data_IF_108428301236
#
_entry.id   IF_108428301236
#
_cell.length_a   1.000
_cell.length_b   1.000
_cell.length_c   1.000
_cell.angle_alpha   90.00
_cell.angle_beta   90.00
_cell.angle_gamma   90.00
#
_symmetry.space_group_name_H-M   'P 1'
#
loop_
_entity.id
_entity.type
_entity.pdbx_description
1 polymer ?
#
# COMPACT_ATOMS: atom_id res chain seq x y z
N UNK A 1 -18.87 46.43 13.82
CA UNK A 1 -18.89 46.20 12.20
C UNK A 1 -17.59 46.36 11.55
N UNK A 2 -17.05 44.96 11.71
CA UNK A 2 -15.08 44.98 10.61
C UNK A 2 -14.76 43.77 11.52
N UNK A 3 -15.10 42.46 10.91
CA UNK A 3 -14.06 41.80 9.92
C UNK A 3 -13.96 40.70 9.02
N UNK A 4 -13.55 41.62 7.72
CA UNK A 4 -13.54 40.91 6.47
C UNK A 4 -11.90 41.05 5.66
N UNK A 5 -10.68 41.63 6.29
CA UNK A 5 -9.71 42.02 5.90
C UNK A 5 -8.51 40.73 6.02
N UNK A 6 -8.82 39.45 7.30
CA UNK A 6 -7.54 38.68 6.96
C UNK A 6 -7.63 37.81 6.05
N UNK A 7 -8.05 37.41 5.59
CA UNK A 7 -8.31 36.41 4.28
C UNK A 7 -7.00 37.05 3.06
N UNK A 8 -7.03 38.38 2.75
CA UNK A 8 -6.33 38.81 1.85
C UNK A 8 -4.92 38.87 2.20
N UNK A 9 -4.34 38.88 3.32
CA UNK A 9 -3.10 38.98 3.71
C UNK A 9 -2.77 37.47 3.77
N UNK A 10 -2.97 36.77 3.81
CA UNK A 10 -2.45 35.44 4.22
C UNK A 10 -2.72 34.98 2.69
N UNK A 11 -3.29 34.82 1.51
CA UNK A 11 -3.24 34.75 0.24
C UNK A 11 -2.06 35.62 -0.42
N UNK A 12 -1.54 36.86 -0.22
CA UNK A 12 -0.76 37.61 -0.63
C UNK A 12 0.72 37.28 -0.50
N UNK A 13 0.97 36.68 1.05
CA UNK A 13 1.78 36.31 1.99
C UNK A 13 2.16 34.24 0.68
N UNK A 14 1.12 33.75 0.13
CA UNK A 14 1.67 32.54 -0.11
C UNK A 14 1.81 32.92 -1.44
N UNK A 15 1.36 33.74 -2.09
CA UNK A 15 2.43 34.70 -3.66
C UNK A 15 3.48 34.84 -3.38
N UNK A 16 3.82 35.67 -2.20
CA UNK A 16 5.21 36.23 -2.64
C UNK A 16 6.33 35.02 -2.46
N UNK A 17 5.89 33.66 -1.37
CA UNK A 17 6.60 32.99 -0.59
C UNK A 17 7.02 32.04 -1.82
N UNK A 18 5.86 31.75 -2.58
CA UNK A 18 5.83 30.71 -4.40
C UNK A 18 7.20 31.55 -5.13
N UNK A 19 7.07 32.98 -5.26
CA UNK A 19 7.62 33.77 -5.95
C UNK A 19 8.93 33.56 -5.71
N UNK A 20 9.61 33.37 -4.46
CA UNK A 20 11.00 33.90 -3.62
C UNK A 20 10.99 32.41 -3.74
N UNK A 21 10.25 31.49 -3.32
CA UNK A 21 10.95 29.63 -4.04
C UNK A 21 11.40 29.12 -5.37
N UNK A 22 10.38 29.95 -6.28
CA UNK A 22 10.47 29.42 -7.78
C UNK A 22 11.62 30.10 -7.68
N UNK A 23 12.58 31.11 -7.22
CA UNK A 23 14.13 32.39 -7.38
C UNK A 23 15.06 31.14 -6.55
N UNK A 24 14.64 30.64 -5.50
CA UNK A 24 15.38 30.14 -4.20
C UNK A 24 16.01 28.90 -4.93
N UNK A 25 15.21 28.25 -5.68
CA UNK A 25 14.93 26.65 -6.09
C UNK A 25 16.06 26.67 -7.80
N UNK A 26 16.22 27.87 -8.04
CA UNK A 26 16.87 28.28 -9.79
C UNK A 26 15.60 27.51 -10.85
N UNK A 27 14.20 27.31 -10.18
CA UNK A 27 13.20 26.98 -11.05
C UNK A 27 12.93 27.96 -12.06
N UNK A 28 12.78 28.10 -13.55
CA UNK A 28 12.41 28.63 -14.40
C UNK A 28 10.71 28.06 -14.83
N UNK A 29 9.96 28.94 -14.80
CA UNK A 29 8.51 28.52 -15.62
C UNK A 29 8.57 27.87 -16.34
N UNK A 30 8.13 26.35 -17.09
CA UNK A 30 7.97 25.85 -17.93
C UNK A 30 6.84 26.01 -18.65
N UNK A 31 6.53 26.27 -19.71
CA UNK A 31 4.98 26.31 -20.10
C UNK A 31 4.45 25.21 -19.89
N UNK A 32 2.68 25.45 -19.48
CA UNK A 32 2.17 24.69 -19.41
C UNK A 32 1.77 23.97 -20.89
N UNK A 33 1.78 23.08 -21.49
CA UNK A 33 1.26 21.81 -21.90
C UNK A 33 -0.13 21.50 -21.60
N UNK A 34 -1.43 21.94 -22.27
CA UNK A 34 -2.64 21.35 -22.20
C UNK A 34 -2.29 20.10 -22.49
N UNK A 35 -2.70 18.75 -21.75
CA UNK A 35 -2.77 17.78 -22.55
C UNK A 35 -3.81 16.90 -21.88
N UNK A 36 -4.82 16.75 -22.86
CA UNK A 36 -6.63 16.40 -22.95
C UNK A 36 -6.38 14.84 -22.75
N UNK A 37 -7.46 14.17 -21.46
CA UNK A 37 -6.81 13.02 -21.11
C UNK A 37 -7.13 12.08 -21.88
N UNK A 38 -6.56 10.90 -22.50
CA UNK A 38 -6.83 10.15 -23.09
C UNK A 38 -7.90 8.94 -22.79
N UNK A 39 -8.19 8.56 -23.74
CA UNK A 39 -10.08 7.70 -23.39
C UNK A 39 -9.68 6.41 -23.02
N UNK A 40 -9.78 5.81 -22.24
CA UNK A 40 -9.81 4.61 -21.41
C UNK A 40 -10.39 3.12 -23.12
N UNK A 41 -10.02 2.53 -23.27
CA UNK A 41 -10.81 1.15 -23.51
C UNK A 41 -12.01 0.19 -23.03
N UNK A 42 -13.13 0.36 -22.92
CA UNK A 42 -13.77 -0.47 -22.47
C UNK A 42 -13.51 -2.01 -22.14
N UNK A 43 -12.56 -2.04 -22.36
CA UNK A 43 -12.78 -3.94 -21.77
C UNK A 43 -12.98 -4.79 -20.73
N UNK A 44 -13.96 -4.67 -20.24
CA UNK A 44 -14.37 -6.08 -19.75
C UNK A 44 -15.55 -6.52 -19.90
N UNK A 45 -15.91 -7.92 -20.50
CA UNK A 45 -16.89 -8.65 -20.51
C UNK A 45 -16.97 -9.64 -19.25
N UNK A 46 -17.82 -9.80 -18.74
CA UNK A 46 -18.32 -10.40 -18.01
C UNK A 46 -18.11 -11.95 -18.02
N UNK A 47 -17.45 -12.55 -17.71
CA UNK A 47 -16.95 -14.42 -17.32
C UNK A 47 -18.34 -14.63 -16.40
N UNK A 48 -19.18 -15.66 -17.32
CA UNK A 48 -20.42 -16.36 -16.31
C UNK A 48 -19.83 -17.72 -15.07
N UNK A 49 -20.48 -17.86 -14.36
CA UNK A 49 -20.07 -18.70 -13.98
C UNK A 49 -19.89 -20.47 -14.55
N UNK A 50 -18.77 -20.52 -14.27
CA UNK A 50 -18.11 -21.83 -14.62
C UNK A 50 -18.10 -22.98 -13.46
N UNK A 51 -19.13 -24.17 -13.93
CA UNK A 51 -19.43 -24.93 -13.01
C UNK A 51 -18.16 -25.70 -12.69
N UNK A 52 -17.14 -26.51 -11.45
CA UNK A 52 -16.05 -27.21 -11.36
C UNK A 52 -16.18 -27.83 -12.41
N UNK A 53 -14.88 -28.21 -13.19
CA UNK A 53 -14.35 -29.22 -13.73
C UNK A 53 -13.93 -29.91 -12.71
N UNK A 54 -13.90 -31.62 -13.09
CA UNK A 54 -13.54 -32.29 -12.07
C UNK A 54 -12.31 -32.80 -12.65
N UNK A 55 -11.34 -32.92 -11.87
CA UNK A 55 -9.92 -33.61 -11.74
C UNK A 55 -9.54 -33.79 -12.52
N UNK A 56 -8.45 -32.64 -12.17
CA UNK A 56 -6.96 -32.72 -13.01
C UNK A 56 -6.20 -33.65 -11.51
N UNK A 57 -5.40 -35.14 -12.31
CA UNK A 57 -5.08 -35.95 -11.31
C UNK A 57 -4.76 -35.12 -9.95
N UNK A 58 -4.66 -35.42 -8.59
CA UNK A 58 -4.42 -34.83 -7.39
C UNK A 58 -2.36 -34.94 -7.21
N UNK A 59 -1.79 -34.17 -7.68
CA UNK A 59 -0.69 -33.97 -7.45
C UNK A 59 -0.43 -33.82 -5.71
N UNK A 60 0.35 -33.97 -5.25
CA UNK A 60 0.96 -34.12 -3.74
C UNK A 60 0.83 -32.04 -3.87
N UNK A 61 -0.12 -32.40 -2.28
CA UNK A 61 -0.53 -30.53 -2.16
C UNK A 61 1.32 -30.43 -1.89
N UNK A 62 0.69 -29.16 -2.45
CA UNK A 62 1.99 -28.48 -2.68
C UNK A 62 2.16 -27.85 -0.89
N UNK A 63 3.64 -27.65 -0.61
CA UNK A 63 4.31 -27.44 0.80
C UNK A 63 4.62 -25.80 1.01
N UNK A 64 4.78 -25.15 1.88
CA UNK A 64 5.45 -23.90 2.45
C UNK A 64 7.22 -24.31 3.00
N UNK A 65 8.18 -24.32 2.41
CA UNK A 65 9.57 -24.02 2.59
C UNK A 65 10.19 -23.03 2.89
N UNK A 66 10.72 -22.58 4.32
CA UNK A 66 11.16 -21.98 4.88
C UNK A 66 11.75 -21.27 4.29
N UNK A 67 12.45 -19.76 4.05
CA UNK A 67 13.55 -18.94 3.48
C UNK A 67 14.95 -19.21 4.24
N UNK A 68 15.35 -20.20 3.82
CA UNK A 68 16.99 -20.10 4.27
C UNK A 68 17.77 -18.42 4.44
N UNK A 69 17.53 -17.93 5.53
CA UNK A 69 18.14 -16.95 5.48
C UNK A 69 19.59 -16.66 4.77
N UNK A 70 20.48 -17.71 4.62
CA UNK A 70 22.12 -17.53 4.15
C UNK A 70 22.07 -17.31 3.01
N UNK A 71 21.52 -17.15 1.97
CA UNK A 71 21.94 -16.43 0.72
C UNK A 71 20.56 -15.57 0.26
N UNK A 72 21.10 -14.57 -0.43
CA UNK A 72 20.20 -13.21 -1.09
C UNK A 72 19.25 -14.06 -2.45
N UNK A 73 19.87 -15.04 -2.69
CA UNK A 73 18.98 -15.80 -3.98
C UNK A 73 18.20 -17.51 -2.71
N UNK A 74 18.66 -17.41 -1.54
CA UNK A 74 17.39 -18.62 -0.79
C UNK A 74 18.42 -19.99 -1.08
N UNK A 75 17.51 -20.77 -1.12
CA UNK A 75 18.06 -22.23 -0.88
C UNK A 75 18.28 -22.48 -1.83
N UNK A 76 18.87 -23.56 -2.69
CA UNK A 76 19.89 -24.30 -3.89
C UNK A 76 18.64 -25.04 -4.44
N UNK A 77 17.34 -24.75 -5.25
CA UNK A 77 16.37 -25.26 -5.08
C UNK A 77 15.34 -24.38 -5.78
N UNK A 78 15.94 -23.99 -7.02
CA UNK A 78 15.41 -22.77 -7.82
C UNK A 78 14.73 -23.92 -8.87
N UNK A 79 14.57 -25.40 -9.08
CA UNK A 79 13.87 -25.71 -9.79
C UNK A 79 12.55 -26.58 -9.13
N UNK A 80 12.28 -26.54 -7.78
CA UNK A 80 11.29 -26.92 -7.52
C UNK A 80 10.50 -26.26 -6.71
N UNK A 81 10.94 -24.94 -6.17
CA UNK A 81 10.46 -24.22 -5.53
C UNK A 81 9.38 -22.82 -6.43
N UNK A 82 8.19 -22.68 -5.97
CA UNK A 82 7.97 -21.61 -6.81
C UNK A 82 8.03 -20.66 -5.44
N UNK A 83 8.49 -19.22 -6.40
CA UNK A 83 8.99 -18.08 -4.75
C UNK A 83 7.38 -17.07 -5.42
N UNK A 84 6.86 -16.98 -4.55
CA UNK A 84 5.88 -15.62 -4.46
C UNK A 84 6.02 -14.48 -3.61
N UNK A 85 5.38 -13.51 -4.08
CA UNK A 85 5.36 -12.02 -3.39
C UNK A 85 7.07 -11.45 -2.97
N UNK A 86 8.11 -12.32 -3.79
CA UNK A 86 9.32 -11.44 -3.74
C UNK A 86 9.87 -11.94 -5.17
N UNK A 87 10.82 -10.77 -5.67
CA UNK A 87 11.95 -11.90 -6.98
C UNK A 87 13.10 -12.57 -5.98
N UNK A 88 13.03 -13.44 -7.44
CA UNK A 88 14.23 -14.22 -7.05
C UNK A 88 14.92 -14.43 -8.10
N UNK A 89 16.65 -14.57 -8.65
CA UNK A 89 17.65 -14.59 -9.76
C UNK A 89 17.70 -15.66 -10.45
N UNK A 90 16.75 -16.82 -9.72
CA UNK A 90 17.04 -18.21 -10.45
C UNK A 90 15.58 -19.03 -10.62
N UNK A 91 14.74 -18.79 -9.25
CA UNK A 91 13.30 -19.22 -9.23
C UNK A 91 12.37 -18.78 -10.33
N UNK A 92 11.45 -19.27 -10.56
CA UNK A 92 9.84 -18.87 -11.19
C UNK A 92 9.53 -18.20 -9.88
N UNK A 93 8.42 -17.35 -10.42
CA UNK A 93 8.34 -16.05 -9.46
C UNK A 93 6.74 -15.95 -9.66
N UNK A 94 5.67 -16.11 -8.78
CA UNK A 94 4.45 -15.09 -9.09
C UNK A 94 4.58 -14.07 -7.73
N UNK A 95 4.50 -12.76 -8.39
CA UNK A 95 4.71 -11.54 -7.66
C UNK A 95 4.21 -10.55 -8.47
N UNK A 96 3.94 -9.47 -7.52
CA UNK A 96 3.63 -8.19 -8.09
C UNK A 96 4.69 -7.15 -8.17
N UNK A 97 6.03 -7.86 -7.32
CA UNK A 97 7.09 -6.88 -7.54
C UNK A 97 7.81 -6.63 -8.86
N UNK A 98 8.15 -5.48 -8.97
CA UNK A 98 9.13 -5.03 -10.50
C UNK A 98 10.45 -6.06 -10.73
N UNK A 99 10.46 -6.18 -11.96
CA UNK A 99 11.26 -7.15 -12.47
C UNK A 99 10.96 -8.61 -11.73
N UNK A 100 9.60 -8.71 -12.13
CA UNK A 100 9.48 -10.59 -11.66
C UNK A 100 9.32 -11.49 -12.74
N UNK A 101 9.32 -12.59 -12.94
CA UNK A 101 9.65 -13.59 -13.96
C UNK A 101 7.93 -14.03 -13.55
N UNK A 102 6.41 -14.02 -13.65
CA UNK A 102 5.71 -14.14 -14.01
C UNK A 102 4.99 -15.02 -15.07
N UNK A 103 4.44 -16.11 -15.24
CA UNK A 103 4.10 -16.75 -16.46
C UNK A 103 4.07 -15.96 -17.65
N UNK A 104 4.09 -15.79 -18.65
CA UNK A 104 4.72 -14.80 -19.92
C UNK A 104 3.16 -14.82 -20.42
N UNK A 105 2.37 -15.47 -20.32
CA UNK A 105 0.67 -15.34 -20.93
C UNK A 105 -0.02 -16.35 -19.92
N UNK A 106 -1.28 -15.80 -19.78
CA UNK A 106 -2.46 -16.49 -19.39
C UNK A 106 -2.50 -15.91 -17.75
N UNK A 107 -2.02 -15.18 -17.49
CA UNK A 107 -2.00 -14.22 -16.01
C UNK A 107 -2.75 -12.97 -15.99
N UNK A 108 -3.56 -13.05 -15.67
CA UNK A 108 -4.68 -11.35 -15.47
C UNK A 108 -3.41 -10.77 -14.53
N UNK A 109 -3.26 -9.25 -14.72
CA UNK A 109 -2.52 -8.42 -13.94
C UNK A 109 -3.32 -8.31 -12.83
N UNK A 110 -2.58 -8.18 -11.53
CA UNK A 110 -3.57 -7.89 -10.09
C UNK A 110 -1.97 -7.09 -9.67
N UNK A 111 -2.51 -6.07 -8.85
CA UNK A 111 -2.13 -4.77 -7.73
C UNK A 111 -1.45 -6.09 -6.48
N UNK A 112 -1.58 -7.13 -6.39
CA UNK A 112 -1.34 -8.08 -5.36
C UNK A 112 -0.54 -9.42 -5.49
N UNK A 113 0.25 -10.14 -4.77
CA UNK A 113 0.96 -11.38 -5.17
C UNK A 113 -0.02 -13.00 -5.33
N UNK A 114 -0.97 -12.29 -4.10
CA UNK A 114 -2.31 -12.98 -3.44
C UNK A 114 -3.06 -13.34 -4.55
N UNK A 115 -3.71 -11.84 -5.19
CA UNK A 115 -4.22 -11.74 -6.67
C UNK A 115 -4.04 -12.77 -7.96
N UNK A 116 -2.09 -12.65 -8.27
CA UNK A 116 -1.40 -12.93 -9.03
C UNK A 116 -1.78 -14.78 -9.47
N UNK A 117 -1.46 -15.62 -7.77
CA UNK A 117 -1.80 -16.79 -7.67
C UNK A 117 -3.15 -17.09 -7.43
N UNK A 118 -4.05 -16.35 -7.46
CA UNK A 118 -5.77 -16.83 -7.50
C UNK A 118 -5.90 -17.05 -8.85
N UNK A 119 -5.35 -15.91 -9.81
CA UNK A 119 -5.37 -15.94 -11.21
C UNK A 119 -4.49 -16.70 -11.78
N UNK A 120 -3.61 -17.48 -11.39
CA UNK A 120 -2.91 -18.66 -12.12
C UNK A 120 -3.74 -19.93 -11.39
N UNK A 121 -4.28 -19.58 -10.17
CA UNK A 121 -4.82 -20.99 -9.83
C UNK A 121 -6.45 -21.08 -10.99
N UNK A 122 -7.35 -19.97 -11.14
CA UNK A 122 -7.96 -19.69 -11.94
C UNK A 122 -8.16 -20.20 -13.48
N UNK A 123 -6.99 -19.75 -14.20
CA UNK A 123 -6.71 -19.76 -15.84
C UNK A 123 -6.50 -21.54 -15.41
N UNK A 124 -5.82 -21.84 -14.57
CA UNK A 124 -5.13 -23.73 -14.38
C UNK A 124 -6.87 -24.12 -14.51
N UNK A 125 -7.68 -24.18 -13.76
CA UNK A 125 -8.98 -24.84 -13.52
C UNK A 125 -9.96 -24.57 -14.90
N UNK A 126 -9.77 -23.49 -15.68
CA UNK A 126 -9.98 -22.89 -16.74
C UNK A 126 -9.76 -24.12 -17.97
N UNK A 127 -8.82 -24.80 -18.14
CA UNK A 127 -8.28 -25.51 -18.81
C UNK A 127 -7.52 -24.65 -20.26
N UNK A 128 -7.41 -24.59 -21.59
CA UNK A 128 -6.86 -24.47 -22.58
C UNK A 128 -5.21 -23.70 -22.66
N UNK A 129 -5.11 -23.02 -23.82
CA UNK A 129 -3.87 -22.25 -23.57
C UNK A 129 -3.26 -21.66 -22.49
N UNK A 130 -4.07 -20.86 -21.06
CA UNK A 130 -3.50 -20.23 -20.51
C UNK A 130 -3.10 -21.27 -19.08
N UNK A 131 -4.07 -22.62 -19.39
CA UNK A 131 -3.86 -23.49 -18.18
C UNK A 131 -2.37 -24.05 -18.57
N UNK A 132 -2.17 -24.06 -19.85
CA UNK A 132 -0.60 -25.04 -20.34
C UNK A 132 0.90 -23.99 -20.15
N UNK A 133 0.17 -22.85 -20.33
CA UNK A 133 1.59 -22.06 -20.05
C UNK A 133 1.57 -21.42 -18.33
N UNK A 134 0.38 -21.87 -17.40
CA UNK A 134 0.97 -21.54 -16.47
C UNK A 134 1.45 -22.87 -15.67
N UNK A 135 0.83 -24.21 -16.04
CA UNK A 135 1.37 -25.53 -15.14
C UNK A 135 2.73 -25.56 -14.59
N UNK A 136 3.89 -25.30 -15.50
CA UNK A 136 5.09 -25.10 -14.85
C UNK A 136 4.79 -24.62 -13.40
N UNK A 137 4.62 -23.41 -13.01
CA UNK A 137 4.63 -22.75 -11.92
C UNK A 137 3.77 -23.43 -11.26
N UNK A 138 2.79 -24.14 -11.13
CA UNK A 138 1.86 -24.73 -10.45
C UNK A 138 2.38 -25.68 -10.12
N UNK A 139 2.91 -26.67 -10.95
CA UNK A 139 3.68 -28.00 -10.92
C UNK A 139 4.84 -28.37 -9.44
N UNK A 140 5.12 -27.17 -9.18
CA UNK A 140 6.07 -26.87 -7.86
C UNK A 140 5.58 -27.70 -6.63
N UNK A 141 6.05 -28.55 -6.17
CA UNK A 141 5.81 -28.80 -4.76
C UNK A 141 6.13 -28.08 -3.86
N UNK A 142 6.91 -26.97 -3.81
CA UNK A 142 7.02 -25.90 -2.76
C UNK A 142 6.78 -24.60 -3.18
N UNK A 143 6.42 -24.05 -2.22
CA UNK A 143 6.18 -22.41 -1.94
C UNK A 143 7.10 -21.69 -1.13
N UNK A 144 7.97 -20.21 -1.26
CA UNK A 144 8.25 -19.96 -0.50
C UNK A 144 8.33 -18.43 -1.02
N UNK A 145 8.95 -17.60 0.21
CA UNK A 145 8.91 -15.94 0.18
C UNK A 145 10.10 -15.55 1.19
N UNK A 146 10.69 -14.57 0.81
CA UNK A 146 11.29 -14.12 1.88
C UNK A 146 11.58 -12.78 2.97
N UNK A 147 10.50 -12.66 3.34
CA UNK A 147 9.52 -11.53 4.50
C UNK A 147 7.91 -12.45 4.64
N UNK A 148 7.77 -11.53 5.62
CA UNK A 148 6.64 -11.86 6.24
C UNK A 148 5.37 -10.57 6.02
N UNK A 149 4.42 -10.90 5.45
CA UNK A 149 3.24 -9.68 5.39
C UNK A 149 2.21 -10.25 5.02
N UNK A 150 1.02 -9.63 5.32
CA UNK A 150 -0.27 -9.92 4.70
C UNK A 150 -0.42 -10.78 3.60
N UNK A 151 0.51 -10.40 2.43
CA UNK A 151 0.23 -10.64 0.90
C UNK A 151 0.77 -11.76 0.93
N UNK A 152 2.27 -12.04 0.84
CA UNK A 152 2.91 -12.86 1.51
C UNK A 152 2.46 -14.33 1.89
N UNK A 153 2.06 -14.14 3.14
CA UNK A 153 1.10 -15.50 3.94
C UNK A 153 -0.35 -15.44 2.95
N UNK A 154 -0.77 -14.96 2.86
CA UNK A 154 -1.91 -14.96 2.06
C UNK A 154 -1.73 -16.02 0.46
N UNK A 155 -0.66 -15.51 -0.41
CA UNK A 155 0.05 -16.38 -1.46
C UNK A 155 0.41 -17.34 -1.20
N UNK A 156 0.88 -17.60 0.02
CA UNK A 156 1.44 -19.10 0.15
C UNK A 156 0.22 -19.88 0.52
N UNK A 157 -0.56 -19.52 1.52
CA UNK A 157 -1.67 -20.21 1.54
C UNK A 157 -2.85 -20.54 0.66
N UNK A 158 -2.81 -19.51 -0.25
CA UNK A 158 -3.59 -19.89 -1.32
C UNK A 158 -2.72 -20.87 -2.61
N UNK A 159 -1.71 -20.86 -2.87
CA UNK A 159 -1.01 -21.87 -3.67
C UNK A 159 -1.16 -23.45 -2.95
N UNK A 160 -1.04 -23.50 -1.35
CA UNK A 160 -1.16 -24.70 -1.29
C UNK A 160 -2.81 -25.10 -1.24
N UNK A 161 -3.55 -24.46 -0.54
CA UNK A 161 -4.99 -24.58 -0.15
C UNK A 161 -5.58 -24.03 -1.70
N UNK A 162 -5.24 -25.00 -3.09
CA UNK A 162 -5.95 -24.23 -4.02
C UNK A 162 -7.23 -23.84 -4.94
N UNK A 163 -8.08 -25.56 -3.99
CA UNK A 163 -9.57 -25.24 -3.84
C UNK A 163 -10.24 -24.71 -2.92
N UNK A 164 -10.03 -24.40 -1.87
CA UNK A 164 -10.64 -23.48 -1.15
C UNK A 164 -10.32 -21.86 -0.88
N UNK A 165 -8.71 -21.32 -1.48
CA UNK A 165 -8.55 -20.38 -1.98
C UNK A 165 -9.47 -19.81 -2.85
N UNK A 166 -9.79 -20.27 -4.41
CA UNK A 166 -11.26 -20.17 -5.16
C UNK A 166 -11.99 -19.70 -4.56
N UNK A 167 -12.77 -20.61 -3.45
CA UNK A 167 -13.60 -20.02 -3.20
C UNK A 167 -13.93 -18.71 -2.34
N UNK A 168 -12.41 -18.73 -1.89
CA UNK A 168 -12.57 -17.09 -0.94
C UNK A 168 -11.89 -16.27 -1.67
N UNK A 169 -11.57 -16.29 -2.60
CA UNK A 169 -10.98 -15.31 -3.51
C UNK A 169 -11.54 -13.60 -3.45
N UNK A 170 -12.50 -13.14 -3.08
CA UNK A 170 -12.51 -11.70 -3.12
C UNK A 170 -11.99 -11.26 -2.18
N UNK A 171 -12.70 -12.23 -0.85
CA UNK A 171 -11.62 -12.25 0.75
C UNK A 171 -10.41 -12.29 0.62
N UNK A 172 -10.10 -12.91 0.27
CA UNK A 172 -8.24 -13.19 -0.16
C UNK A 172 -7.70 -12.13 -0.61
N UNK A 173 -8.00 -11.45 -1.81
CA UNK A 173 -7.76 -10.55 -2.94
C UNK A 173 -7.50 -8.94 -1.62
N UNK A 174 -8.65 -8.89 -1.66
CA UNK A 174 -9.20 -8.11 -0.73
C UNK A 174 -8.20 -7.68 0.42
N UNK A 175 -7.60 -8.89 1.39
CA UNK A 175 -7.05 -9.01 2.64
C UNK A 175 -5.35 -8.61 2.38
N UNK A 176 -5.51 -8.95 0.99
CA UNK A 176 -3.97 -8.61 0.44
C UNK A 176 -3.57 -7.35 0.19
N UNK A 177 -4.97 -6.93 -0.34
CA UNK A 177 -4.77 -5.21 -0.60
C UNK A 177 -4.38 -4.19 0.41
N UNK A 178 -5.54 -4.50 1.52
CA UNK A 178 -5.69 -4.01 2.91
C UNK A 178 -4.32 -4.47 3.32
N UNK A 179 -3.44 -5.34 3.31
CA UNK A 179 -2.46 -5.58 4.08
C UNK A 179 -1.37 -5.16 3.26
N UNK A 180 -1.27 -4.69 2.52
CA UNK A 180 0.16 -4.48 1.23
C UNK A 180 0.25 -3.20 1.11
N UNK A 181 -1.30 -2.72 0.63
CA UNK A 181 -1.70 -0.92 -0.43
C UNK A 181 -2.40 -0.28 0.96
N UNK A 182 -2.63 -1.30 2.06
CA UNK A 182 -3.65 -0.20 3.01
C UNK A 182 -5.00 0.46 2.28
N UNK A 183 -5.45 -0.41 1.44
CA UNK A 183 -6.72 0.13 0.89
C UNK A 183 -8.11 -0.61 1.54
N UNK A 184 -8.54 -0.04 2.08
CA UNK A 184 -9.65 -0.91 3.11
C UNK A 184 -10.85 -1.23 2.00
N UNK A 185 -11.00 0.04 1.23
CA UNK A 185 -12.24 -0.13 0.48
C UNK A 185 -13.39 0.23 1.46
N UNK A 186 -13.41 1.61 2.64
CA UNK A 186 -14.43 1.49 3.54
C UNK A 186 -15.38 2.57 2.96
N UNK A 187 -17.05 2.78 3.40
CA UNK A 187 -17.83 3.38 2.47
C UNK A 187 -18.00 3.62 1.06
N UNK A 188 -18.87 4.41 0.65
CA UNK A 188 -19.34 4.37 -0.26
C UNK A 188 -18.65 5.27 -1.76
N UNK A 189 -17.50 5.90 -1.20
CA UNK A 189 -16.83 6.75 -1.73
C UNK A 189 -16.49 6.18 -3.26
N UNK A 190 -16.20 6.38 -4.86
CA UNK A 190 -16.23 6.44 -5.78
C UNK A 190 -15.14 5.33 -5.65
N UNK A 191 -13.94 5.75 -5.26
CA UNK A 191 -12.35 5.40 -4.93
C UNK A 191 -12.50 3.77 -4.15
N UNK A 192 -13.31 4.08 -3.02
CA UNK A 192 -14.09 2.71 -2.36
C UNK A 192 -14.60 1.48 -3.35
N UNK A 193 -15.62 2.02 -3.58
CA UNK A 193 -16.22 0.80 -4.87
C UNK A 193 -15.13 0.68 -5.90
N UNK A 194 -14.44 1.08 -6.30
CA UNK A 194 -13.62 1.11 -7.64
C UNK A 194 -12.72 -0.01 -7.17
N UNK A 195 -11.80 -0.13 -5.96
CA UNK A 195 -11.00 -0.69 -5.25
C UNK A 195 -12.04 -1.94 -5.20
N UNK A 196 -12.90 -2.01 -3.93
CA UNK A 196 -14.39 -3.54 -4.08
C UNK A 196 -14.03 -4.06 -5.40
N UNK A 197 -14.33 -3.16 -6.61
CA UNK A 197 -14.53 -3.95 -7.61
C UNK A 197 -13.47 -4.71 -8.26
N UNK A 198 -11.80 -4.17 -8.27
CA UNK A 198 -10.65 -4.54 -8.98
C UNK A 198 -10.63 -6.18 -7.69
N UNK A 199 -10.88 -6.01 -6.42
CA UNK A 199 -10.85 -7.22 -5.54
C UNK A 199 -11.98 -8.67 -6.28
N UNK A 200 -13.13 -8.34 -6.79
CA UNK A 200 -14.44 -9.06 -6.97
C UNK A 200 -14.56 -9.02 -5.75
N UNK A 201 -14.80 -7.85 -4.88
CA UNK A 201 -15.74 -7.63 -3.64
C UNK A 201 -17.18 -7.20 -3.85
N UNK A 202 -18.57 -8.10 -3.39
CA UNK A 202 -19.50 -8.07 -4.41
C UNK A 202 -20.57 -7.04 -2.85
N UNK A 203 -19.88 -7.60 -1.63
CA UNK A 203 -21.09 -7.01 -0.30
C UNK A 203 -19.87 -6.04 0.44
N UNK A 204 -20.45 -5.51 1.66
CA UNK A 204 -19.64 -4.55 3.10
C UNK A 204 -19.04 -5.90 3.78
N UNK A 205 -20.11 -7.27 3.63
CA UNK A 205 -19.51 -8.17 4.91
C UNK A 205 -18.29 -8.50 4.42
N UNK A 206 -17.86 -9.04 3.16
CA UNK A 206 -16.37 -9.35 2.64
C UNK A 206 -15.31 -8.12 2.65
N UNK A 207 -15.99 -6.89 2.86
CA UNK A 207 -14.76 -5.73 3.13
C UNK A 207 -14.64 -5.88 4.40
N UNK A 208 -15.16 -6.04 5.40
CA UNK A 208 -15.48 -6.05 6.40
C UNK A 208 -14.43 -7.50 6.76
N UNK A 209 -14.91 -8.88 6.86
CA UNK A 209 -14.18 -9.76 6.98
C UNK A 209 -12.99 -10.06 6.30
N UNK A 210 -12.26 -9.04 5.29
CA UNK A 210 -11.45 -8.87 5.16
C UNK A 210 -10.13 -7.86 6.01
N UNK A 211 -10.58 -7.08 6.31
CA UNK A 211 -10.29 -6.00 6.93
C UNK A 211 -10.06 -6.56 9.00
N UNK A 212 -10.83 -7.53 8.91
CA UNK A 212 -10.90 -7.94 10.25
C UNK A 212 -9.72 -9.33 10.10
N UNK A 213 -9.45 -9.97 8.63
CA UNK A 213 -8.61 -10.16 8.59
C UNK A 213 -7.13 -10.01 9.03
N UNK A 214 -7.06 -8.53 8.31
CA UNK A 214 -5.95 -8.16 8.58
C UNK A 214 -5.31 -7.38 9.90
N UNK A 215 -6.28 -6.67 10.48
CA UNK A 215 -6.62 -6.97 11.91
C UNK A 215 -6.16 -7.77 13.04
N UNK A 216 -6.70 -8.86 12.80
CA UNK A 216 -6.07 -10.26 13.13
C UNK A 216 -4.52 -10.41 13.36
N UNK A 217 -4.34 -10.51 12.01
CA UNK A 217 -2.25 -10.39 11.67
C UNK A 217 -0.96 -9.92 12.15
N UNK A 218 -2.11 -8.69 11.87
CA UNK A 218 -1.07 -7.75 12.87
C UNK A 218 -1.48 -7.23 13.92
N UNK A 219 -2.12 -7.88 14.61
CA UNK A 219 -2.01 -8.15 16.42
C UNK A 219 -1.45 -9.10 16.88
N UNK A 220 -1.99 -10.44 16.17
CA UNK A 220 -0.83 -11.41 16.02
C UNK A 220 0.44 -11.17 16.41
N UNK A 221 0.72 -10.73 14.80
CA UNK A 221 2.28 -10.22 14.77
C UNK A 221 2.90 -9.67 15.61
N UNK A 222 2.50 -8.51 15.91
CA UNK A 222 2.45 -7.49 17.06
C UNK A 222 2.63 -8.11 18.29
N UNK A 223 1.77 -9.10 19.04
CA UNK A 223 1.89 -9.14 20.53
C UNK A 223 2.82 -10.70 20.56
N UNK A 224 2.75 -11.95 19.24
CA UNK A 224 3.93 -12.95 19.45
C UNK A 224 4.85 -12.78 19.22
N UNK A 225 5.37 -11.88 18.09
CA UNK A 225 6.45 -12.03 17.22
C UNK A 225 7.09 -10.98 16.92
N UNK A 226 8.27 -10.51 16.30
CA UNK A 226 9.54 -9.67 16.22
C UNK A 226 9.11 -8.42 15.36
N UNK A 227 8.98 -7.45 15.70
CA UNK A 227 8.67 -6.54 14.64
C UNK A 227 9.21 -6.64 13.52
N UNK A 228 8.73 -6.16 12.29
CA UNK A 228 9.37 -6.31 11.19
C UNK A 228 10.83 -5.65 11.11
N UNK A 229 11.61 -6.38 10.03
CA UNK A 229 12.54 -6.02 9.82
C UNK A 229 14.07 -6.42 11.20
N UNK A 230 13.54 -6.67 12.44
CA UNK A 230 13.99 -6.58 13.52
C UNK A 230 14.87 -8.29 13.67
N UNK A 231 13.82 -8.59 13.79
CA UNK A 231 14.67 -10.69 13.53
C UNK A 231 14.49 -11.12 12.58
N UNK A 232 14.62 -12.98 12.18
CA UNK A 232 14.55 -13.40 11.05
C UNK A 232 12.98 -14.71 11.53
N UNK A 233 12.18 -14.18 12.23
CA UNK A 233 10.83 -14.78 12.73
C UNK A 233 10.06 -15.51 11.52
N UNK A 234 10.42 -14.70 10.43
CA UNK A 234 9.23 -14.84 9.08
C UNK A 234 9.05 -16.37 9.84
N UNK A 235 10.25 -17.13 9.16
CA UNK A 235 9.61 -19.03 9.21
C UNK A 235 8.41 -18.88 10.36
N UNK A 236 8.56 -18.66 11.17
CA UNK A 236 7.85 -19.25 12.42
C UNK A 236 6.26 -17.96 12.40
N UNK A 237 6.27 -16.95 12.03
CA UNK A 237 5.30 -16.73 11.51
C UNK A 237 4.42 -17.12 10.76
N UNK A 238 4.91 -17.73 9.50
CA UNK A 238 4.19 -18.28 8.67
C UNK A 238 3.86 -19.63 8.62
N UNK A 239 4.41 -20.65 9.81
CA UNK A 239 3.77 -21.49 10.20
C UNK A 239 2.94 -21.65 11.05
N UNK A 240 3.12 -20.32 12.13
CA UNK A 240 1.81 -19.69 13.00
C UNK A 240 0.08 -20.43 12.04
N UNK A 241 0.19 -18.67 10.92
CA UNK A 241 -0.32 -18.49 10.23
C UNK A 241 -1.06 -19.75 9.60
N UNK A 242 -0.25 -19.84 8.63
CA UNK A 242 -0.70 -21.12 7.44
C UNK A 242 -1.73 -22.65 8.12
N UNK A 243 -1.20 -22.59 8.97
CA UNK A 243 -2.09 -23.60 9.91
C UNK A 243 -3.22 -23.02 10.40
N UNK A 244 -4.18 -21.65 10.34
CA UNK A 244 -5.13 -21.39 11.13
C UNK A 244 -6.01 -20.53 10.25
N UNK A 245 -5.39 -19.89 8.79
CA UNK A 245 -6.13 -19.50 7.85
C UNK A 245 -7.45 -19.98 7.26
N UNK A 246 -7.61 -21.88 6.91
CA UNK A 246 -8.56 -21.94 7.04
C UNK A 246 -9.51 -21.70 7.94
N UNK A 247 -9.40 -21.73 8.83
CA UNK A 247 -11.01 -21.14 9.75
C UNK A 247 -11.16 -19.47 9.57
N UNK A 248 -9.82 -18.75 10.02
CA UNK A 248 -9.68 -17.40 10.14
C UNK A 248 -10.56 -17.38 8.24
N UNK A 249 -10.89 -17.92 7.46
CA UNK A 249 -11.47 -17.36 6.32
C UNK A 249 -12.99 -17.70 5.86
N UNK A 250 -13.74 -18.20 7.27
CA UNK A 250 -15.07 -18.43 7.01
C UNK A 250 -15.33 -17.52 8.21
N UNK A 251 -17.20 -17.12 8.11
CA UNK A 251 -17.64 -15.96 8.93
C UNK A 251 -17.63 -16.77 10.46
N UNK A 252 -17.83 -18.04 10.60
CA UNK A 252 -17.72 -17.85 12.11
C UNK A 252 -16.41 -17.86 12.80
N UNK A 253 -15.30 -18.63 11.73
CA UNK A 253 -14.05 -18.82 12.45
C UNK A 253 -13.26 -17.07 12.41
N UNK A 254 -13.47 -16.39 11.40
CA UNK A 254 -13.02 -15.05 12.16
C UNK A 254 -13.89 -13.87 12.76
N UNK A 255 -14.85 -14.87 13.24
CA UNK A 255 -15.56 -14.40 14.32
C UNK A 255 -15.24 -14.57 15.45
N UNK A 256 -14.72 -15.73 16.06
CA UNK A 256 -13.93 -16.72 17.06
C UNK A 256 -12.86 -16.40 17.50
N UNK A 257 -12.13 -15.39 16.36
CA UNK A 257 -10.72 -14.53 16.71
C UNK A 257 -10.95 -13.29 17.07
N UNK A 258 -12.44 -13.01 17.39
CA UNK A 258 -13.00 -11.60 17.81
C UNK A 258 -11.75 -10.73 18.75
N UNK A 259 -11.49 -11.68 19.98
CA UNK A 259 -10.35 -10.96 20.84
C UNK A 259 -9.27 -10.34 20.54
N UNK A 260 -9.07 -11.34 18.96
CA UNK A 260 -7.66 -11.05 18.48
C UNK A 260 -7.61 -9.79 17.82
N UNK A 261 -8.55 -9.56 16.86
CA UNK A 261 -8.95 -8.62 16.23
C UNK A 261 -9.89 -7.02 16.19
N UNK A 262 -10.50 -7.55 17.43
CA UNK A 262 -11.21 -6.61 17.55
C UNK A 262 -10.91 -5.01 18.02
N UNK A 263 -9.96 -4.62 19.02
CA UNK A 263 -9.62 -3.62 19.29
C UNK A 263 -8.87 -2.79 18.46
N UNK A 264 -7.79 -3.36 17.16
CA UNK A 264 -7.33 -2.91 16.03
C UNK A 264 -8.37 -2.56 14.98
N UNK A 265 -9.33 -3.35 14.87
CA UNK A 265 -10.63 -3.39 13.83
C UNK A 265 -10.98 -2.07 14.04
N UNK A 266 -11.92 -2.61 15.74
CA UNK A 266 -12.51 -0.72 15.95
C UNK A 266 -12.10 0.68 15.85
N UNK A 267 -10.34 1.04 16.17
CA UNK A 267 -9.39 1.89 15.76
C UNK A 267 -9.35 2.20 14.76
N UNK A 268 -9.55 0.99 13.88
CA UNK A 268 -9.70 1.34 12.40
C UNK A 268 -10.80 2.42 11.93
N UNK A 269 -11.85 1.54 12.52
CA UNK A 269 -13.13 2.21 11.87
C UNK A 269 -13.67 3.37 12.89
N UNK A 270 -13.15 3.12 14.14
CA UNK A 270 -13.48 4.65 14.45
C UNK A 270 -12.44 5.96 14.03
N UNK A 271 -11.23 5.42 13.22
CA UNK A 271 -10.38 6.95 12.46
C UNK A 271 -11.05 6.86 10.99
N UNK A 272 -11.68 6.07 10.73
CA UNK A 272 -12.01 6.39 8.97
C UNK A 272 -13.34 7.17 9.59
N UNK A 273 -14.44 6.78 10.44
CA UNK A 273 -15.48 7.54 10.67
C UNK A 273 -15.85 9.38 11.19
N UNK A 274 -13.98 8.78 12.20
CA UNK A 274 -14.04 10.76 12.25
C UNK A 274 -13.64 11.77 11.04
N UNK A 275 -13.05 10.86 10.07
CA UNK A 275 -12.92 11.63 8.90
C UNK A 275 -14.08 12.05 8.50
N UNK A 276 -14.77 10.72 7.90
CA UNK A 276 -16.47 10.87 7.28
C UNK A 276 -17.40 11.91 8.00
N UNK A 277 -17.46 12.01 9.47
CA UNK A 277 -18.24 12.53 9.59
C UNK A 277 -17.94 13.84 9.93
N UNK A 278 -16.70 14.67 9.62
CA UNK A 278 -16.29 15.60 9.04
C UNK A 278 -15.80 17.04 10.22
N UNK A 279 -15.11 17.80 10.01
CA UNK A 279 -14.35 19.08 10.80
C UNK A 279 -14.79 19.11 12.01
N UNK A 280 -13.00 18.48 12.36
CA UNK A 280 -11.96 19.08 11.95
C UNK A 280 -11.83 18.86 10.97
N UNK A 281 -11.32 17.55 10.77
CA UNK A 281 -10.81 16.56 9.62
C UNK A 281 -11.18 16.97 8.07
N UNK A 282 -10.57 16.46 7.22
CA UNK A 282 -11.13 17.23 5.55
C UNK A 282 -9.79 16.04 4.96
N UNK A 283 -10.33 15.81 3.49
CA UNK A 283 -9.98 15.23 2.43
C UNK A 283 -9.74 16.10 1.48
N UNK A 284 -8.51 16.37 0.59
CA UNK A 284 -8.10 16.92 -0.40
C UNK A 284 -7.91 16.22 -1.48
N UNK A 285 -8.07 16.22 -2.63
CA UNK A 285 -7.34 15.61 -3.89
C UNK A 285 -6.87 16.17 -4.89
N UNK A 286 -5.22 16.21 -4.97
CA UNK A 286 -4.41 17.17 -6.05
C UNK A 286 -4.38 15.89 -7.30
N UNK A 287 -5.55 15.54 -8.06
CA UNK A 287 -5.68 14.43 -9.12
C UNK A 287 -4.27 14.49 -10.06
N UNK A 288 -4.50 15.81 -10.82
CA UNK A 288 -2.36 15.99 -11.45
C UNK A 288 -1.22 15.71 -10.84
N UNK A 289 -1.44 15.34 -9.33
CA UNK A 289 -0.19 15.16 -8.86
C UNK A 289 0.05 14.08 -8.17
N UNK A 290 -1.33 12.91 -7.81
CA UNK A 290 -1.69 11.96 -7.43
C UNK A 290 -1.21 12.39 -5.92
N UNK A 291 -1.45 13.19 -5.60
CA UNK A 291 -1.59 13.51 -4.26
C UNK A 291 -3.07 14.14 -3.20
N UNK A 292 -2.84 13.20 -1.79
CA UNK A 292 -3.86 13.25 -0.96
C UNK A 292 -3.84 13.86 0.12
N UNK A 293 -4.09 14.80 0.62
CA UNK A 293 -4.02 16.03 1.65
C UNK A 293 -4.93 15.43 2.87
N UNK A 294 -4.38 15.41 3.52
CA UNK A 294 -5.51 14.27 5.08
C UNK A 294 -5.29 15.64 6.12
N UNK A 295 -6.38 16.52 6.38
CA UNK A 295 -6.30 17.38 7.70
C UNK A 295 -6.87 17.09 8.90
N UNK A 296 -5.92 16.41 9.92
CA UNK A 296 -6.83 15.62 10.67
C UNK A 296 -6.56 16.34 11.99
N UNK A 297 -7.12 15.64 13.06
CA UNK A 297 -7.11 16.07 14.51
C UNK A 297 -6.07 15.45 14.93
N UNK A 298 -5.65 14.28 14.93
CA UNK A 298 -4.89 12.99 15.11
C UNK A 298 -4.02 12.25 14.44
N UNK A 299 -3.56 11.73 14.55
CA UNK A 299 -2.65 10.51 13.48
C UNK A 299 -3.56 9.52 13.63
N UNK A 300 -3.68 9.04 12.53
CA UNK A 300 -4.77 7.81 12.31
C UNK A 300 -4.35 6.36 11.49
N UNK A 301 -4.89 5.50 11.86
CA UNK A 301 -4.67 4.29 11.68
C UNK A 301 -4.32 4.02 10.08
N UNK A 302 -3.39 2.96 9.52
CA UNK A 302 -3.15 3.12 8.02
C UNK A 302 -4.39 2.70 7.60
N UNK A 303 -5.04 1.53 7.77
CA UNK A 303 -5.98 1.28 6.97
C UNK A 303 -6.98 2.26 7.17
N UNK A 304 -7.28 3.51 8.24
CA UNK A 304 -8.41 4.24 7.98
C UNK A 304 -7.82 5.60 7.25
N UNK A 305 -6.45 5.70 7.32
CA UNK A 305 -6.13 7.11 6.59
C UNK A 305 -6.19 6.89 5.04
N UNK A 306 -5.72 5.64 4.60
CA UNK A 306 -5.06 5.42 3.26
C UNK A 306 -6.69 5.24 2.32
N UNK A 307 -7.33 4.46 3.05
CA UNK A 307 -8.86 4.62 2.66
C UNK A 307 -9.37 5.77 2.20
N UNK A 308 -8.78 7.03 2.74
CA UNK A 308 -9.36 7.97 1.92
C UNK A 308 -8.20 8.19 0.99
N UNK A 309 -7.64 7.99 0.76
CA UNK A 309 -6.29 8.17 -0.25
C UNK A 309 -6.37 6.92 -1.12
N UNK A 310 -7.27 6.40 -1.75
CA UNK A 310 -7.40 5.55 -2.93
C UNK A 310 -7.10 6.18 -4.24
N UNK A 311 -6.41 5.83 -4.74
CA UNK A 311 -6.40 6.79 -5.90
C UNK A 311 -5.32 7.28 -6.07
N UNK A 312 -4.54 7.51 -5.17
CA UNK A 312 -3.50 8.14 -4.77
C UNK A 312 -1.89 7.50 -4.35
N UNK A 313 -0.89 8.47 -5.09
CA UNK A 313 0.34 7.54 -4.66
C UNK A 313 1.46 8.26 -3.72
N UNK A 314 1.16 9.53 -3.41
CA UNK A 314 1.37 10.39 -2.26
C UNK A 314 0.59 10.67 -1.32
N UNK A 315 0.83 10.98 0.36
CA UNK A 315 -0.23 11.50 1.09
C UNK A 315 0.52 12.79 1.77
N UNK A 316 -0.22 13.69 2.42
CA UNK A 316 0.70 14.76 2.78
C UNK A 316 -0.36 14.44 4.20
N UNK A 317 0.09 14.24 5.34
CA UNK A 317 -0.64 14.37 6.63
C UNK A 317 -0.44 15.50 7.33
N UNK A 318 -1.52 16.40 7.19
CA UNK A 318 -1.43 17.68 8.24
C UNK A 318 -2.10 17.41 9.82
N UNK A 319 -1.62 17.73 10.46
CA UNK A 319 -2.30 17.88 12.00
C UNK A 319 -2.40 18.94 12.96
N UNK A 320 -2.74 19.11 13.76
CA UNK A 320 -2.69 20.14 14.61
C UNK A 320 -1.29 20.47 15.30
N UNK A 321 -0.90 21.93 15.76
CA UNK A 321 -0.18 22.90 15.63
C UNK A 321 1.48 22.47 14.58
N UNK A 322 0.74 22.52 13.53
CA UNK A 322 1.92 22.76 12.26
C UNK A 322 2.74 21.84 12.38
N UNK A 323 1.68 20.08 12.51
CA UNK A 323 3.06 19.06 12.64
C UNK A 323 2.31 18.50 11.21
N UNK A 324 3.54 18.09 10.21
CA UNK A 324 3.36 17.80 8.65
C UNK A 324 4.15 16.05 8.68
N UNK A 325 3.59 15.50 7.87
CA UNK A 325 3.77 13.91 7.08
C UNK A 325 3.87 13.97 5.50
N UNK A 326 4.75 13.76 4.89
CA UNK A 326 4.37 13.66 3.65
C UNK A 326 5.59 11.89 3.21
N UNK A 327 4.46 10.98 2.66
CA UNK A 327 4.38 10.12 2.04
C UNK A 327 4.48 9.36 1.16
N UNK A 328 5.51 9.09 0.28
CA UNK A 328 4.88 7.84 -0.73
C UNK A 328 4.71 6.90 -0.34
N UNK A 329 3.91 6.26 -1.11
CA UNK A 329 3.25 5.18 -1.06
C UNK A 329 3.80 3.73 -1.75
N UNK A 330 2.97 2.93 -0.40
CA UNK A 330 3.78 1.59 -1.77
C UNK A 330 3.53 1.21 -3.12
N UNK A 331 2.53 2.15 -3.37
CA UNK A 331 1.99 2.01 -4.98
C UNK A 331 2.65 2.03 -6.15
N UNK A 332 3.91 2.85 -5.47
CA UNK A 332 4.96 3.30 -6.77
C UNK A 332 5.83 2.21 -6.47
N UNK A 333 6.68 1.33 -5.71
CA UNK A 333 7.37 0.38 -5.78
C UNK A 333 7.27 -0.55 -6.62
N UNK A 334 5.96 -1.12 -6.78
CA UNK A 334 5.46 -2.44 -7.48
C UNK A 334 5.36 -1.98 -8.57
N UNK A 335 4.15 -3.15 -9.42
CA UNK A 335 3.86 -3.26 -10.60
C UNK A 335 2.18 -3.14 -10.05
N UNK A 336 1.75 -2.11 -10.33
CA UNK A 336 0.06 -2.02 -9.98
C UNK A 336 -0.58 -2.05 -11.16
N UNK A 337 -1.76 -2.51 -11.28
CA UNK A 337 -2.21 -2.67 -12.43
C UNK A 337 -3.50 -2.49 -12.62
N UNK A 338 -4.25 -1.84 -11.69
CA UNK A 338 -5.66 -1.48 -11.22
C UNK A 338 -6.11 -0.09 -11.63
N UNK A 339 -4.38 0.80 -11.55
CA UNK A 339 -4.64 2.19 -12.52
C UNK A 339 -3.47 2.60 -12.48
N UNK A 340 -3.05 3.74 -13.11
CA UNK A 340 -1.49 4.57 -13.27
C UNK A 340 -1.47 5.08 -12.00
N UNK A 341 -0.20 4.98 -12.34
CA UNK A 341 0.66 5.53 -11.06
C UNK A 341 1.90 6.71 -11.43
N UNK A 342 1.68 7.25 -10.47
CA UNK A 342 2.65 8.69 -10.40
C UNK A 342 4.34 8.33 -10.54
N UNK A 343 4.78 8.79 -11.07
CA UNK A 343 6.39 8.54 -10.78
C UNK A 343 6.70 9.18 -9.54
N UNK A 344 7.94 7.97 -9.03
CA UNK A 344 8.21 8.28 -7.12
C UNK A 344 9.22 9.31 -7.46
N UNK A 345 9.09 10.63 -6.52
CA UNK A 345 10.35 11.74 -6.63
C UNK A 345 11.08 11.36 -5.09
N UNK A 346 12.43 11.71 -5.42
CA UNK A 346 13.25 11.83 -4.19
C UNK A 346 12.89 12.84 -3.36
N UNK A 347 12.71 12.65 -2.26
CA UNK A 347 12.62 13.50 -0.99
C UNK A 347 13.41 14.44 -0.59
N UNK A 348 14.36 14.56 -0.92
CA UNK A 348 15.47 14.81 0.12
C UNK A 348 15.77 16.21 -0.55
N UNK A 349 15.84 16.29 -1.94
CA UNK A 349 15.83 17.78 -2.31
C UNK A 349 14.68 18.95 -1.71
N UNK A 350 13.47 17.90 -1.16
CA UNK A 350 12.47 19.14 -0.72
C UNK A 350 12.69 19.08 0.92
N UNK A 351 13.04 18.34 1.33
CA UNK A 351 13.64 18.12 2.90
C UNK A 351 14.73 19.05 3.54
N UNK A 352 15.64 19.04 2.56
CA UNK A 352 16.44 20.49 2.40
C UNK A 352 16.27 22.07 1.82
N UNK A 353 15.30 21.83 0.61
CA UNK A 353 14.53 23.04 0.64
C UNK A 353 13.61 23.78 1.99
N UNK A 354 12.59 23.21 2.58
CA UNK A 354 12.21 23.13 3.92
C UNK A 354 13.34 23.50 4.91
N UNK A 355 14.30 23.28 5.54
CA UNK A 355 15.42 23.52 5.96
C UNK A 355 15.98 24.83 5.72
N UNK A 356 15.52 25.41 4.66
CA UNK A 356 16.08 27.07 4.80
C UNK A 356 15.05 27.97 4.56
N UNK A 357 13.81 27.23 4.44
CA UNK A 357 12.69 28.38 4.68
C UNK A 357 11.82 28.37 6.06
N UNK A 358 11.94 27.11 7.01
CA UNK A 358 11.13 27.19 8.01
C UNK A 358 12.06 27.75 9.02
N UNK A 359 12.15 28.97 9.17
CA UNK A 359 12.79 29.21 10.22
C UNK A 359 12.21 29.59 11.58
N UNK A 360 11.05 28.78 11.55
CA UNK A 360 10.24 29.26 12.88
C UNK A 360 10.46 27.90 13.87
N UNK A 361 11.06 26.81 13.43
CA UNK A 361 10.67 25.44 13.77
C UNK A 361 12.28 25.93 14.90
N UNK A 362 12.27 25.18 15.86
CA UNK A 362 12.52 24.39 17.42
C UNK A 362 14.10 24.19 16.78
N UNK A 363 14.77 24.89 17.77
CA UNK A 363 16.82 24.54 17.59
C UNK A 363 16.76 22.98 17.94
N UNK A 364 17.73 22.00 16.97
CA UNK A 364 17.57 21.00 16.76
C UNK A 364 16.57 19.99 15.95
N UNK A 365 15.63 21.03 15.43
CA UNK A 365 15.07 20.04 14.65
C UNK A 365 15.64 20.40 12.85
N UNK A 366 15.38 19.23 12.25
CA UNK A 366 15.69 19.21 10.85
C UNK A 366 14.62 18.58 10.49
N UNK A 367 14.26 19.18 8.81
CA UNK A 367 13.11 18.19 7.62
C UNK A 367 14.91 17.03 7.07
N UNK A 368 13.84 15.95 7.56
CA UNK A 368 14.39 14.77 6.93
C UNK A 368 13.52 14.25 6.38
N UNK A 369 14.26 13.13 4.97
CA UNK A 369 13.60 12.30 4.02
C UNK A 369 14.68 11.31 3.90
N UNK A 370 13.69 9.78 4.05
CA UNK A 370 14.10 8.80 3.85
C UNK A 370 14.47 8.34 2.04
N UNK A 371 15.52 7.29 1.70
CA UNK A 371 15.46 7.21 0.98
C UNK A 371 14.52 6.93 -0.34
N UNK A 372 14.97 7.03 -2.04
CA UNK A 372 13.78 6.98 -2.98
C UNK A 372 13.26 4.93 -2.72
N UNK A 373 14.46 4.73 -2.20
CA UNK A 373 14.63 3.07 -2.35
C UNK A 373 13.84 2.40 -1.31
N UNK A 374 13.29 3.31 -0.40
CA UNK A 374 12.44 2.60 0.81
C UNK A 374 11.55 2.19 0.27
N UNK A 375 10.91 1.09 0.48
CA UNK A 375 9.39 0.81 0.31
C UNK A 375 8.26 1.99 0.26
N UNK A 376 7.59 2.87 1.71
CA UNK A 376 7.14 3.46 1.49
C UNK A 376 8.25 5.09 2.54
N UNK A 377 8.86 5.28 1.54
CA UNK A 377 9.56 6.95 1.68
C UNK A 377 9.10 8.31 2.32
N UNK A 378 9.77 8.73 3.32
CA UNK A 378 8.67 9.43 4.41
C UNK A 378 9.66 10.90 4.74
N UNK A 379 8.85 11.96 4.57
CA UNK A 379 9.53 13.08 4.97
C UNK A 379 8.82 13.56 6.01
N UNK A 380 9.48 14.42 7.03
CA UNK A 380 9.07 14.01 8.36
C UNK A 380 9.83 15.23 8.99
N UNK A 381 9.35 16.36 10.09
CA UNK A 381 10.59 16.84 10.91
C UNK A 381 11.12 15.62 12.03
N UNK A 382 12.28 15.76 11.98
CA UNK A 382 12.99 15.33 13.18
C UNK A 382 13.83 15.87 14.09
N UNK A 383 13.68 14.85 15.59
CA UNK A 383 14.51 16.04 16.63
C UNK A 383 16.01 15.49 16.80
N UNK A 384 17.06 16.57 16.77
CA UNK A 384 18.07 16.17 17.42
C UNK A 384 19.21 15.03 16.50
N UNK A 385 18.77 14.71 14.99
CA UNK A 385 18.90 13.59 14.38
C UNK A 385 18.48 12.33 15.02
N UNK A 386 17.41 11.81 15.28
CA UNK A 386 16.15 10.89 15.83
C UNK A 386 15.84 10.82 14.51
N UNK A 387 16.03 9.73 13.67
CA UNK A 387 15.59 8.90 12.51
C UNK A 387 14.73 7.59 12.62
N UNK A 388 13.82 7.79 12.67
CA UNK A 388 13.09 6.63 12.59
C UNK A 388 13.36 5.58 12.11
N UNK A 389 13.81 4.05 12.79
CA UNK A 389 13.96 2.75 12.59
C UNK A 389 12.70 2.58 11.20
N UNK A 390 13.44 1.52 10.82
CA UNK A 390 12.97 0.73 9.61
C UNK A 390 11.32 0.21 9.96
N UNK A 391 11.55 -0.92 11.43
CA UNK A 391 10.48 -0.82 11.90
C UNK A 391 8.90 0.21 11.98
N UNK A 392 9.61 1.46 13.09
CA UNK A 392 9.11 2.63 12.94
C UNK A 392 8.58 3.08 11.54
N UNK A 393 9.37 3.60 11.03
CA UNK A 393 8.48 3.51 9.12
C UNK A 393 8.00 2.90 8.57
N UNK A 394 7.47 1.76 9.33
CA UNK A 394 6.80 0.63 9.20
C UNK A 394 5.37 0.24 9.25
N UNK A 395 5.92 0.83 11.30
CA UNK A 395 4.57 0.51 11.89
C UNK A 395 3.32 1.75 11.43
N UNK A 396 2.58 2.11 12.48
CA UNK A 396 1.33 2.73 12.22
C UNK A 396 1.66 4.69 12.10
N UNK A 397 1.14 5.22 11.94
CA UNK A 397 1.45 6.94 12.22
C UNK A 397 1.40 7.23 13.40
N UNK A 398 0.44 6.80 14.48
CA UNK A 398 -0.10 6.62 15.65
C UNK A 398 0.81 6.54 16.53
N UNK A 399 2.01 5.62 16.23
CA UNK A 399 3.14 5.37 16.95
C UNK A 399 4.11 5.73 17.36
N UNK A 400 4.23 7.01 15.79
CA UNK A 400 5.46 7.78 15.74
C UNK A 400 5.46 9.06 16.34
N UNK A 401 6.56 9.80 16.71
CA UNK A 401 6.76 11.17 17.26
C UNK A 401 6.37 11.90 16.08
N UNK A 402 5.60 13.17 16.23
CA UNK A 402 5.35 13.99 15.38
C UNK A 402 5.34 15.64 16.23
N UNK A 403 6.67 16.25 15.03
CA UNK A 403 7.12 17.42 15.86
C UNK A 403 6.47 19.36 15.06
N UNK A 404 6.29 20.53 15.70
CA UNK A 404 5.86 21.32 15.46
C UNK A 404 6.77 22.12 14.18
N UNK A 405 7.00 22.28 13.34
CA UNK A 405 7.49 23.08 12.19
C UNK A 405 6.60 24.57 12.27
N UNK A 406 7.80 25.42 11.79
CA UNK A 406 7.06 26.91 12.13
C UNK A 406 6.42 27.18 10.64
N UNK A 407 6.18 26.60 10.08
CA UNK A 407 5.38 27.23 8.63
C UNK A 407 3.81 26.68 8.73
N UNK A 408 2.94 27.81 8.80
CA UNK A 408 1.46 27.37 8.51
C UNK A 408 0.93 26.32 7.47
N UNK A 409 0.18 25.46 7.57
CA UNK A 409 -0.38 24.53 6.71
C UNK A 409 -0.65 25.05 5.40
N UNK A 410 -1.31 26.34 4.48
CA UNK A 410 -1.05 26.47 3.41
C UNK A 410 0.25 26.68 2.97
N UNK A 411 1.61 27.55 3.64
CA UNK A 411 2.58 27.86 2.89
C UNK A 411 3.05 26.18 2.78
N UNK A 412 3.30 25.06 3.92
CA UNK A 412 3.66 23.65 3.87
C UNK A 412 2.95 23.12 2.63
N UNK A 413 1.49 22.69 2.32
CA UNK A 413 0.78 22.36 1.56
C UNK A 413 1.29 23.44 -0.18
N UNK A 414 1.66 24.24 0.17
CA UNK A 414 1.91 24.85 -1.25
C UNK A 414 3.59 24.69 -2.08
N UNK A 415 4.36 24.44 -0.61
CA UNK A 415 5.38 24.15 -1.20
C UNK A 415 5.94 23.06 -1.32
N UNK A 416 4.84 21.74 -1.18
CA UNK A 416 4.74 20.37 -1.16
C UNK A 416 4.17 20.43 -3.26
N UNK A 417 3.13 20.83 -2.94
CA UNK A 417 2.31 20.95 -4.09
C UNK A 417 3.31 21.65 -5.54
N UNK A 418 3.97 22.92 -5.09
CA UNK A 418 5.22 23.23 -6.18
C UNK A 418 5.91 21.72 -6.40
N UNK A 419 6.63 21.57 -5.15
CA UNK A 419 7.86 20.69 -5.58
C UNK A 419 7.13 19.30 -6.35
N UNK A 420 6.11 18.57 -5.98
CA UNK A 420 5.52 17.25 -7.17
C UNK A 420 5.18 18.07 -8.49
N UNK A 421 4.75 19.23 -8.70
CA UNK A 421 4.50 19.65 -10.09
C UNK A 421 5.29 20.13 -10.90
N UNK A 422 6.87 20.41 -10.28
CA UNK A 422 8.06 20.33 -10.78
C UNK A 422 8.38 19.62 -11.54
N UNK A 423 8.49 18.27 -10.07
CA UNK A 423 9.31 17.17 -10.63
C UNK A 423 8.83 16.47 -11.39
N UNK A 424 7.33 16.05 -11.29
CA UNK A 424 6.39 15.23 -12.28
C UNK A 424 6.18 15.88 -13.98
N UNK A 425 6.51 17.81 -14.01
CA UNK A 425 6.67 17.63 -15.45
C UNK A 425 8.17 17.36 -16.00
N UNK A 426 9.17 16.91 -15.19
CA UNK A 426 9.90 16.17 -16.05
C UNK A 426 10.05 14.90 -16.23
N UNK A 427 9.13 14.31 -15.81
CA UNK A 427 9.02 12.62 -15.86
C UNK A 427 8.03 12.24 -16.75
N UNK A 428 7.06 13.29 -17.39
CA UNK A 428 6.43 13.29 -18.91
C UNK A 428 6.97 12.62 -20.17
N UNK A 429 8.13 11.96 -20.24
CA UNK A 429 9.04 11.64 -21.33
C UNK A 429 8.73 10.33 -21.68
#
# INVERSE_FOLDING_TARGET
MLPLLWPIAAALGAIVLISMLQRALGWGAAPASGAAPRRRPAFWRRSAAARPAAAAAAAAPARYLPWDGGSKDGPSFAADVLVVDCTHGAAQTITHHKGQRNPPAGLVASDCSTGLVLDALQAAASGGRAAKAIAPWLAKPYVSVNHFDADAVLSIWAYINRGAALQHSAVLRHAARIGDLREAGLGDSPQALEARQWDGVESEEQVHHALKLCCWINTIERRDFSPPYVDKDSSDKHEYFLARLADALTPAGIEALRPDWEEEYERVLAGWRAVQEGLPSSVERHEGLGLAVLRLQQPLHYYSAWSWAIGCDTVLTVLPWQRYELESRYTQFIDLHSRPVQARLELGPLARALNRIDSGRQAGMEWGASSLVDTGPILRLDRGGEKLSKAERYGHPTDRPHYASGLPPAAFEAVVCSYLQHGLAGAEL
#
